data_IF_813198015098
#
_entry.id   IF_813198015098
#
_cell.length_a   1.000
_cell.length_b   1.000
_cell.length_c   1.000
_cell.angle_alpha   90.00
_cell.angle_beta   90.00
_cell.angle_gamma   90.00
#
_symmetry.space_group_name_H-M   'P 1'
#
loop_
_entity.id
_entity.type
_entity.pdbx_description
1 polymer ?
#
# COMPACT_ATOMS: atom_id res chain seq x y z
N UNK A 1 28.76 17.52 12.48
CA UNK A 1 27.90 16.62 12.44
C UNK A 1 26.86 17.87 11.23
N UNK A 2 26.80 17.31 9.96
CA UNK A 2 26.18 18.01 8.80
C UNK A 2 24.65 18.26 9.09
N UNK A 3 24.10 19.42 8.74
CA UNK A 3 22.66 19.63 9.37
C UNK A 3 22.13 20.30 8.10
N UNK A 4 22.34 20.19 6.95
CA UNK A 4 21.62 20.17 5.62
C UNK A 4 21.23 18.99 4.52
N UNK A 5 19.65 18.53 5.28
CA UNK A 5 19.09 18.02 3.81
C UNK A 5 17.06 17.05 4.21
N UNK A 6 17.11 17.57 5.79
CA UNK A 6 15.46 16.74 6.33
C UNK A 6 14.82 17.60 5.97
N UNK A 7 14.50 19.03 5.27
CA UNK A 7 14.01 19.77 5.15
C UNK A 7 13.05 19.83 3.38
N UNK A 8 13.68 18.61 2.43
CA UNK A 8 13.49 18.53 1.60
C UNK A 8 13.06 17.18 0.99
N UNK A 9 12.78 16.25 2.40
CA UNK A 9 12.65 14.69 1.96
C UNK A 9 11.38 14.53 2.57
N UNK A 10 10.13 15.46 2.71
CA UNK A 10 9.33 14.86 3.18
C UNK A 10 8.66 14.24 2.15
N UNK A 11 8.35 12.74 2.09
CA UNK A 11 7.79 11.59 1.33
C UNK A 11 6.18 12.36 0.83
N UNK A 12 6.15 12.54 -0.41
CA UNK A 12 4.79 13.08 -1.57
C UNK A 12 3.91 11.89 -0.79
N UNK A 13 3.19 13.02 0.11
CA UNK A 13 1.72 12.78 0.67
C UNK A 13 0.78 12.76 -0.48
N UNK A 14 0.73 12.98 -1.67
CA UNK A 14 -0.18 13.32 -2.81
C UNK A 14 0.19 12.05 -3.40
N UNK A 15 1.75 11.66 -3.76
CA UNK A 15 1.46 10.48 -4.71
C UNK A 15 1.19 8.96 -3.85
N UNK A 16 1.53 9.00 -2.65
CA UNK A 16 1.43 7.42 -1.86
C UNK A 16 -0.06 7.68 -1.98
N UNK A 17 -1.22 8.82 -1.54
CA UNK A 17 -2.95 9.00 -1.84
C UNK A 17 -3.21 8.31 -3.21
N UNK A 18 -2.36 9.06 -4.37
CA UNK A 18 -2.83 8.37 -5.36
C UNK A 18 -2.12 6.80 -5.72
N UNK A 19 -1.31 6.13 -5.36
CA UNK A 19 -1.09 5.23 -5.26
C UNK A 19 -2.01 4.00 -4.76
N UNK A 20 -2.54 4.50 -3.63
CA UNK A 20 -3.51 3.71 -2.80
C UNK A 20 -4.84 4.10 -3.64
N UNK A 21 -4.73 5.13 -4.23
CA UNK A 21 -6.37 5.31 -5.30
C UNK A 21 -6.69 4.33 -5.80
N UNK A 22 -5.29 3.58 -6.62
CA UNK A 22 -5.31 3.02 -7.61
C UNK A 22 -5.85 1.41 -7.05
N UNK A 23 -5.90 0.79 -6.31
CA UNK A 23 -6.59 -0.06 -5.91
C UNK A 23 -7.79 -0.26 -5.51
N UNK A 24 -8.51 0.81 -6.39
CA UNK A 24 -10.30 1.20 -6.70
C UNK A 24 -10.36 0.61 -8.10
N UNK A 25 -9.16 -0.57 -8.88
CA UNK A 25 -10.15 -0.91 -9.83
C UNK A 25 -10.60 -2.22 -9.91
N UNK A 26 -11.51 -1.93 -10.83
CA UNK A 26 -12.99 -3.01 -11.24
C UNK A 26 -12.53 -4.41 -10.88
N UNK A 27 -11.07 -4.90 -10.92
CA UNK A 27 -10.61 -5.66 -10.58
C UNK A 27 -10.77 -6.47 -8.87
N UNK A 28 -11.02 -5.29 -7.84
CA UNK A 28 -11.05 -5.36 -6.62
C UNK A 28 -12.38 -4.87 -5.80
N UNK A 29 -13.57 -5.06 -6.80
CA UNK A 29 -14.89 -5.14 -6.53
C UNK A 29 -15.14 -5.96 -5.16
N UNK A 30 -14.66 -6.85 -4.67
CA UNK A 30 -15.17 -7.42 -3.62
C UNK A 30 -14.04 -6.82 -2.44
N UNK A 31 -13.47 -5.83 -2.35
CA UNK A 31 -12.37 -5.18 -1.32
C UNK A 31 -12.74 -3.87 -0.68
N UNK A 32 -13.46 -4.08 0.44
CA UNK A 32 -14.10 -2.64 0.94
C UNK A 32 -12.90 -2.11 1.97
N UNK A 33 -12.33 -0.94 1.75
CA UNK A 33 -11.37 -0.60 2.54
C UNK A 33 -11.53 0.55 3.27
N UNK A 34 -11.71 0.57 4.61
CA UNK A 34 -12.59 0.77 5.84
C UNK A 34 -11.53 2.10 6.15
N UNK A 35 -10.24 1.74 6.32
CA UNK A 35 -8.99 2.66 6.76
C UNK A 35 -7.92 2.87 6.26
N UNK A 36 -7.06 3.94 6.01
CA UNK A 36 -5.90 4.04 5.84
C UNK A 36 -5.36 4.92 6.61
N UNK A 37 -4.08 4.90 6.86
CA UNK A 37 -3.50 5.28 8.16
C UNK A 37 -1.58 5.83 7.27
N UNK A 38 -1.88 6.53 6.91
CA UNK A 38 -0.29 7.24 6.19
C UNK A 38 0.59 8.25 7.01
N UNK A 39 1.84 7.80 7.98
CA UNK A 39 3.19 7.97 8.47
C UNK A 39 4.14 8.23 7.88
N UNK A 40 4.52 9.20 7.90
CA UNK A 40 6.31 9.36 7.37
C UNK A 40 6.77 8.88 8.62
N UNK A 41 7.84 8.23 7.62
CA UNK A 41 9.21 7.15 8.42
C UNK A 41 10.45 7.42 7.49
N UNK A 42 10.74 8.67 7.85
CA UNK A 42 12.15 9.47 7.08
C UNK A 42 11.84 9.46 5.99
N UNK A 43 12.89 9.19 4.68
CA UNK A 43 12.85 9.40 3.46
C UNK A 43 11.22 8.34 2.79
N UNK A 44 10.63 7.78 3.75
CA UNK A 44 9.72 6.91 3.09
C UNK A 44 8.24 7.04 3.59
N UNK A 45 6.81 6.18 3.20
CA UNK A 45 5.37 6.90 3.97
C UNK A 45 5.38 4.89 4.34
N UNK A 46 4.98 5.11 5.39
CA UNK A 46 4.36 3.38 6.27
C UNK A 46 2.76 4.41 6.03
N UNK A 47 2.30 2.99 5.30
CA UNK A 47 0.42 2.87 4.95
C UNK A 47 0.84 1.66 5.75
N UNK A 48 -0.84 1.82 6.32
CA UNK A 48 -1.42 0.80 7.03
C UNK A 48 -2.63 0.94 6.64
N UNK A 49 -3.20 -0.19 6.00
CA UNK A 49 -4.71 -0.28 5.21
C UNK A 49 -5.01 -1.69 5.77
N UNK A 50 -6.20 -0.94 6.50
CA UNK A 50 -7.74 -2.06 6.73
C UNK A 50 -8.67 -2.11 6.17
N UNK A 51 -9.75 -3.14 6.01
CA UNK A 51 -10.46 -3.43 5.32
C UNK A 51 -11.46 -4.62 5.78
N UNK A 52 -12.12 -4.91 4.73
CA UNK A 52 -13.12 -6.70 4.41
C UNK A 52 -12.84 -6.72 3.02
N UNK A 53 -13.10 -8.18 2.44
CA UNK A 53 -13.70 -8.81 1.30
C UNK A 53 -15.19 -9.00 1.70
N UNK A 54 -15.61 -8.04 0.38
CA UNK A 54 -17.29 -8.73 0.32
C UNK A 54 -17.38 -9.39 -0.68
N UNK A 55 -16.49 -10.95 -0.11
CA UNK A 55 -16.66 -12.21 -0.82
C UNK A 55 -17.93 -12.98 -0.31
N UNK A 56 -18.52 -13.95 -1.24
CA UNK A 56 -19.40 -15.01 -1.20
C UNK A 56 -19.22 -15.99 0.10
N UNK A 57 -18.05 -16.24 -0.87
CA UNK A 57 -17.33 -17.38 0.17
C UNK A 57 -15.88 -17.29 0.53
N UNK A 58 -14.87 -18.49 1.05
CA UNK A 58 -13.88 -18.28 1.44
C UNK A 58 -12.51 -18.22 0.10
N UNK A 59 -13.33 -19.10 -1.10
CA UNK A 59 -12.07 -18.86 -2.21
C UNK A 59 -11.89 -17.51 -3.08
N UNK A 60 -13.59 -17.14 -3.09
CA UNK A 60 -13.67 -15.71 -3.45
C UNK A 60 -12.67 -14.47 -2.66
N UNK A 61 -12.86 -14.50 -1.74
CA UNK A 61 -12.17 -13.91 -0.23
C UNK A 61 -10.47 -14.08 -0.39
N UNK A 62 -10.10 -15.02 -0.62
CA UNK A 62 -8.43 -15.79 -0.82
C UNK A 62 -8.47 -15.08 -2.31
N UNK A 63 -8.77 -15.15 -2.98
CA UNK A 63 -8.96 -14.48 -4.66
C UNK A 63 -8.59 -13.18 -4.70
N UNK A 64 -9.96 -12.95 -3.73
CA UNK A 64 -9.85 -10.67 -3.90
C UNK A 64 -8.45 -10.80 -3.30
N UNK A 65 -8.36 -11.28 -2.18
CA UNK A 65 -6.67 -11.04 -1.53
C UNK A 65 -5.62 -10.89 -2.51
N UNK A 66 -5.06 -12.06 -2.62
CA UNK A 66 -4.15 -12.27 -3.79
C UNK A 66 -3.95 -11.09 -4.98
N UNK A 67 -5.36 -10.94 -5.32
CA UNK A 67 -5.17 -10.15 -6.64
C UNK A 67 -4.51 -8.55 -5.92
N UNK A 68 -5.56 -8.18 -4.68
CA UNK A 68 -4.31 -7.20 -3.80
C UNK A 68 -2.92 -7.38 -3.39
N UNK A 69 -2.85 -8.28 -3.13
CA UNK A 69 -1.43 -8.43 -2.57
C UNK A 69 0.13 -8.30 -4.43
N UNK A 70 -0.69 -8.75 -5.21
CA UNK A 70 -0.01 -8.78 -6.48
C UNK A 70 -0.38 -7.67 -7.11
N UNK A 71 -1.25 -6.64 -7.07
CA UNK A 71 -1.59 -5.32 -7.03
C UNK A 71 -0.04 -4.48 -6.52
N UNK A 72 -0.27 -4.39 -5.61
CA UNK A 72 0.73 -3.82 -4.67
C UNK A 72 2.18 -3.73 -4.86
N UNK A 73 2.47 -5.39 -4.88
CA UNK A 73 3.44 -5.52 -5.70
C UNK A 73 3.99 -5.36 -7.03
N UNK A 74 3.35 -4.94 -7.86
CA UNK A 74 3.34 -4.67 -8.79
C UNK A 74 3.07 -2.53 -9.28
N UNK A 75 2.66 -2.46 -8.18
CA UNK A 75 2.65 -0.68 -7.74
C UNK A 75 4.08 -0.49 -7.60
N UNK A 76 4.89 0.72 -8.50
CA UNK A 76 6.11 0.95 -8.64
C UNK A 76 6.26 1.65 -7.43
N UNK A 77 7.23 1.47 -6.30
CA UNK A 77 7.64 1.89 -5.20
C UNK A 77 6.70 1.64 -3.90
N UNK A 78 6.09 0.96 -3.99
CA UNK A 78 5.56 0.53 -2.73
C UNK A 78 6.18 -1.08 -2.61
N UNK A 79 6.15 -1.35 -1.55
CA UNK A 79 6.50 -2.77 -0.49
C UNK A 79 5.83 -2.77 0.20
N UNK A 80 5.01 -4.48 0.57
CA UNK A 80 4.73 -4.97 1.45
C UNK A 80 5.44 -5.57 2.40
N UNK A 81 5.52 -5.24 3.78
CA UNK A 81 6.06 -5.12 4.83
C UNK A 81 5.38 -6.22 5.94
N UNK A 82 3.87 -6.20 5.74
CA UNK A 82 3.41 -7.48 6.54
C UNK A 82 1.58 -7.34 5.90
N UNK A 83 1.18 -8.46 6.14
CA UNK A 83 -0.29 -8.75 5.67
C UNK A 83 -0.44 -9.56 6.80
N UNK A 84 -2.07 -9.20 7.11
CA UNK A 84 -2.63 -10.40 7.81
C UNK A 84 -4.02 -10.61 7.04
N UNK A 85 -4.58 -11.86 7.12
CA UNK A 85 -6.02 -11.70 6.78
C UNK A 85 -7.00 -12.74 7.99
N UNK A 86 -7.88 -12.30 8.29
CA UNK A 86 -9.09 -12.97 8.96
C UNK A 86 -9.59 -12.94 8.52
N UNK A 87 -10.59 -14.37 8.35
CA UNK A 87 -11.32 -15.33 7.67
C UNK A 87 -12.72 -15.11 8.12
N UNK A 88 -12.29 -15.46 9.88
CA UNK A 88 -13.43 -15.32 10.04
C UNK A 88 -14.38 -14.13 9.90
N UNK A 89 -14.24 -13.00 10.31
CA UNK A 89 -14.60 -11.79 9.88
C UNK A 89 -14.56 -11.02 8.97
N UNK A 90 -13.81 -11.92 7.80
CA UNK A 90 -13.63 -11.02 6.52
C UNK A 90 -12.81 -10.23 6.00
N UNK A 91 -11.89 -10.34 7.36
CA UNK A 91 -11.27 -8.78 7.33
C UNK A 91 -9.75 -8.95 6.41
N UNK A 92 -9.13 -7.99 6.48
CA UNK A 92 -7.52 -8.05 6.31
C UNK A 92 -7.31 -6.73 6.74
N UNK A 93 -5.76 -6.70 7.00
CA UNK A 93 -4.80 -5.66 7.12
C UNK A 93 -3.48 -5.69 6.84
N UNK A 94 -2.75 -5.03 6.04
CA UNK A 94 -1.49 -4.79 5.25
C UNK A 94 -1.06 -3.40 5.68
N UNK A 95 0.31 -3.88 6.05
CA UNK A 95 1.27 -2.53 5.77
C UNK A 95 2.44 -2.71 4.86
N UNK A 96 2.55 -1.39 4.31
CA UNK A 96 3.02 -1.08 2.97
C UNK A 96 4.02 0.08 3.39
N UNK A 97 5.22 -0.35 2.65
CA UNK A 97 6.22 1.21 2.83
C UNK A 97 5.69 1.63 1.32
N UNK A 98 5.84 2.88 1.26
CA UNK A 98 5.90 4.15 -0.16
C UNK A 98 7.52 4.33 0.11
N UNK A 99 7.91 4.20 -0.64
CA UNK A 99 9.55 5.16 -1.26
C UNK A 99 9.26 5.83 -2.82
N UNK A 100 9.55 6.93 -2.35
CA UNK A 100 9.27 7.45 -4.02
C UNK A 100 10.90 6.77 -4.94
N UNK A 101 10.52 6.22 -5.49
CA UNK A 101 11.86 6.12 -6.30
C UNK A 101 12.02 7.58 -7.22
N UNK A 102 13.01 8.28 -6.09
CA UNK A 102 13.38 9.37 -6.82
C UNK A 102 14.20 8.17 -8.33
N UNK A 103 13.87 8.39 -9.41
CA UNK A 103 14.66 7.79 -11.03
C UNK A 103 15.43 7.95 -10.55
N UNK A 104 16.30 6.40 -10.41
CA UNK A 104 18.06 6.49 -10.44
C UNK A 104 18.68 6.75 -11.81
N UNK A 105 18.59 8.35 -12.23
CA UNK A 105 19.34 8.65 -12.80
C UNK A 105 20.82 7.82 -12.81
N UNK A 106 20.62 6.86 -13.89
CA UNK A 106 22.07 5.92 -14.33
C UNK A 106 22.49 6.77 -15.03
N UNK A 107 23.88 7.64 -14.60
CA UNK A 107 25.08 8.15 -15.17
C UNK A 107 25.76 6.66 -15.39
N UNK A 108 25.74 6.93 -16.75
CA UNK A 108 26.93 6.21 -17.65
C UNK A 108 26.93 6.48 -19.18
#
# INVERSE_FOLDING_TARGET
INFINAVNASPDMQKALIAVSSFKDPGMKSVNIQSVDIIPEGNALRISIKGSAAAKDLIEMQQAYQNLVVSIKKTKGMQLLSDRIDISSKSFQMELKYTEQSGAVIRK
#
